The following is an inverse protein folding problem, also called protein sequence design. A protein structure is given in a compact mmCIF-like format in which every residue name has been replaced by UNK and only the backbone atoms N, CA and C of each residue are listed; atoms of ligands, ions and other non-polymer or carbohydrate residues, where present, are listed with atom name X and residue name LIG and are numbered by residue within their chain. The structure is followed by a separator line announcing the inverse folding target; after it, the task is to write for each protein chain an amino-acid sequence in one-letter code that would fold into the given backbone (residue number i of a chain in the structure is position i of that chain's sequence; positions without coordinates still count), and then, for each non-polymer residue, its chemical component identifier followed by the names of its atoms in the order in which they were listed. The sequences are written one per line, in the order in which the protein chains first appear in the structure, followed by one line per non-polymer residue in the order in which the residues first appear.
data_IF_904463349307
#
_entry.id   IF_904463349307
#
_cell.length_a   1.000
_cell.length_b   1.000
_cell.length_c   1.000
_cell.angle_alpha   90.00
_cell.angle_beta   90.00
_cell.angle_gamma   90.00
#
_symmetry.space_group_name_H-M   'P 1'
#
loop_
_entity.id
_entity.type
_entity.pdbx_description
1 polymer ?
#
# COMPACT_ATOMS: atom_id res chain seq x y z
N UNK A 1 20.53 5.13 -21.93
CA UNK A 1 20.91 3.20 -21.05
C UNK A 1 20.67 3.99 -19.46
N UNK A 2 20.08 4.14 -18.90
CA UNK A 2 20.26 4.23 -17.44
C UNK A 2 20.28 3.11 -16.29
N UNK A 3 21.44 2.32 -16.38
CA UNK A 3 21.77 1.88 -15.47
C UNK A 3 22.17 2.32 -13.72
N UNK A 4 20.41 2.60 -13.33
CA UNK A 4 20.31 3.01 -12.52
C UNK A 4 21.20 2.43 -10.91
N UNK A 5 22.00 3.27 -10.73
CA UNK A 5 23.06 2.51 -9.36
C UNK A 5 22.03 1.67 -8.22
N UNK A 6 22.50 0.58 -8.16
CA UNK A 6 21.65 -0.37 -7.46
C UNK A 6 21.57 -0.46 -6.17
N UNK A 7 22.90 0.71 -5.42
CA UNK A 7 22.10 1.51 -3.79
C UNK A 7 21.15 2.13 -3.87
N UNK A 8 21.06 3.52 -5.39
CA UNK A 8 20.08 4.17 -5.35
C UNK A 8 18.34 3.50 -5.61
N UNK A 9 18.62 2.35 -6.13
CA UNK A 9 17.24 1.61 -6.81
C UNK A 9 16.93 0.79 -5.00
N UNK A 10 18.08 0.69 -4.50
CA UNK A 10 17.40 -0.22 -3.09
C UNK A 10 17.20 1.01 -2.26
N UNK A 11 17.50 1.95 -2.26
CA UNK A 11 16.79 3.51 -1.40
C UNK A 11 15.47 3.64 -1.91
N UNK A 12 15.24 3.73 -3.14
CA UNK A 12 14.04 4.28 -3.36
C UNK A 12 12.78 3.00 -3.74
N UNK A 13 13.30 1.40 -3.44
CA UNK A 13 12.13 0.56 -3.48
C UNK A 13 12.19 0.45 -1.55
N UNK A 14 12.95 0.64 -1.00
CA UNK A 14 13.00 0.75 0.55
C UNK A 14 11.95 2.12 1.14
N UNK A 15 12.40 3.22 0.31
CA UNK A 15 11.18 4.55 0.46
C UNK A 15 10.13 4.08 -0.06
N UNK A 16 9.87 3.53 -1.06
CA UNK A 16 8.50 3.22 -1.43
C UNK A 16 7.65 1.88 -0.50
N UNK A 17 7.88 1.74 -0.03
CA UNK A 17 7.61 0.62 0.65
C UNK A 17 7.74 0.88 2.28
N UNK A 18 8.06 1.62 2.97
CA UNK A 18 7.56 2.22 3.91
C UNK A 18 6.37 3.27 3.46
N UNK A 19 6.19 4.14 2.37
CA UNK A 19 4.83 4.82 1.95
C UNK A 19 4.08 3.36 1.55
N UNK A 20 4.34 2.59 1.34
CA UNK A 20 3.13 1.97 0.71
C UNK A 20 3.04 0.92 2.46
N UNK A 21 3.25 0.68 3.10
CA UNK A 21 3.09 -0.09 4.39
C UNK A 21 2.18 1.19 5.22
N UNK A 22 2.48 2.25 5.47
CA UNK A 22 1.74 3.51 5.89
C UNK A 22 0.75 3.61 5.67
N UNK A 23 -0.23 3.68 3.98
CA UNK A 23 -0.77 3.07 3.59
C UNK A 23 -2.33 2.52 3.88
N UNK A 24 -1.26 0.69 4.18
CA UNK A 24 -1.96 -0.45 4.17
C UNK A 24 -2.57 -0.34 5.85
N UNK A 25 -1.18 0.53 6.48
CA UNK A 25 -1.87 0.26 8.26
C UNK A 25 -2.83 1.36 8.37
N UNK A 26 -2.99 2.49 7.69
CA UNK A 26 -3.97 3.68 7.41
C UNK A 26 -5.54 3.14 7.04
N UNK A 27 -5.27 1.96 5.57
CA UNK A 27 -6.56 1.40 5.56
C UNK A 27 -6.91 0.26 7.00
N UNK A 28 -6.11 -0.71 7.22
CA UNK A 28 -6.30 -1.52 8.64
C UNK A 28 -7.25 -0.51 9.78
N UNK A 29 -6.44 0.61 10.04
CA UNK A 29 -6.95 1.37 11.32
C UNK A 29 -8.46 1.88 11.04
N UNK A 30 -8.62 2.48 9.91
CA UNK A 30 -10.11 2.88 9.36
C UNK A 30 -11.30 1.75 9.15
N UNK A 31 -10.65 0.13 8.59
CA UNK A 31 -11.68 -0.71 9.22
C UNK A 31 -11.89 -0.80 10.57
N UNK A 32 -10.73 -1.02 11.12
CA UNK A 32 -11.05 -1.05 12.74
C UNK A 32 -11.67 -0.19 13.78
N UNK A 33 -11.55 1.15 13.33
CA UNK A 33 -12.10 2.50 14.04
C UNK A 33 -13.53 2.06 13.76
N UNK A 34 -14.25 1.96 12.83
CA UNK A 34 -15.86 1.76 12.56
C UNK A 34 -15.99 0.34 13.93
N UNK A 35 -15.64 -0.31 13.74
CA UNK A 35 -15.85 -1.59 14.86
C UNK A 35 -15.92 -1.01 16.41
N UNK A 36 -15.43 -0.47 16.28
CA UNK A 36 -15.51 0.25 17.95
C UNK A 36 -16.81 1.55 18.22
N UNK A 37 -16.58 1.88 17.61
CA UNK A 37 -17.42 3.37 16.78
C UNK A 37 -18.86 3.15 15.36
N UNK A 38 -19.73 2.74 16.64
CA UNK A 38 -20.85 1.74 15.37
C UNK A 38 -21.44 3.23 14.45
N UNK A 39 -21.62 4.34 15.19
CA UNK A 39 -22.21 5.52 14.76
C UNK A 39 -21.11 6.59 14.00
N UNK A 40 -20.53 6.12 13.58
CA UNK A 40 -19.30 6.33 12.60
C UNK A 40 -19.95 6.15 11.35
N UNK A 41 -19.96 7.84 10.73
CA UNK A 41 -20.37 7.57 8.95
C UNK A 41 -19.36 7.39 8.18
N UNK A 42 -18.99 6.63 7.55
CA UNK A 42 -17.79 6.24 6.70
C UNK A 42 -18.46 6.93 5.32
N UNK A 43 -17.53 7.87 4.60
CA UNK A 43 -17.53 8.37 3.18
C UNK A 43 -16.64 7.81 2.59
N UNK A 44 -17.07 7.60 1.73
CA UNK A 44 -15.94 7.11 0.33
C UNK A 44 -16.22 8.24 -1.43
N UNK A 45 -14.99 8.60 -1.47
CA UNK A 45 -14.84 8.98 -2.72
C UNK A 45 -13.68 8.31 -3.93
N UNK A 46 -14.33 8.12 -5.06
CA UNK A 46 -13.36 7.00 -5.63
C UNK A 46 -13.98 7.86 -6.97
N UNK A 47 -11.93 8.49 -7.58
CA UNK A 47 -12.09 9.04 -8.43
C UNK A 47 -11.14 7.88 -10.02
N UNK A 48 -12.11 7.96 -10.89
CA UNK A 48 -11.91 6.82 -11.98
C UNK A 48 -12.06 7.40 -13.34
N UNK A 49 -11.08 7.99 -13.84
CA UNK A 49 -11.37 7.92 -15.56
C UNK A 49 -12.29 9.10 -15.94
N UNK A 50 -11.98 10.28 -15.28
CA UNK A 50 -12.96 11.62 -15.12
C UNK A 50 -14.41 11.42 -14.69
N UNK A 51 -14.45 10.77 -13.77
CA UNK A 51 -15.54 10.36 -12.80
C UNK A 51 -15.33 10.26 -11.34
N UNK A 52 -16.24 10.50 -10.80
CA UNK A 52 -16.17 10.68 -9.10
C UNK A 52 -17.44 10.21 -8.76
N UNK A 53 -17.31 8.85 -7.91
CA UNK A 53 -18.21 8.11 -7.37
C UNK A 53 -17.81 8.26 -5.84
N UNK A 54 -19.14 8.99 -5.15
CA UNK A 54 -19.61 9.31 -3.90
C UNK A 54 -20.30 8.19 -3.14
N UNK A 55 -19.62 7.99 -1.88
CA UNK A 55 -20.94 6.96 -1.34
C UNK A 55 -20.67 7.09 0.35
N UNK A 56 -21.72 6.86 0.74
CA UNK A 56 -22.03 6.76 2.80
C UNK A 56 -22.55 5.61 3.03
N UNK A 57 -22.56 4.38 2.12
CA UNK A 57 -23.00 3.39 2.48
C UNK A 57 -21.83 2.61 3.31
N UNK A 58 -22.13 2.04 4.98
CA UNK A 58 -21.15 1.87 5.55
C UNK A 58 -20.39 0.29 5.18
N UNK A 59 -21.31 -0.80 4.74
CA UNK A 59 -21.10 -1.52 4.31
C UNK A 59 -20.49 -2.26 3.56
N UNK A 60 -20.62 -1.29 2.33
CA UNK A 60 -19.69 -0.89 0.79
C UNK A 60 -18.70 -0.81 1.44
N UNK A 61 -18.90 0.68 1.67
CA UNK A 61 -17.04 1.34 2.02
C UNK A 61 -15.89 0.58 2.48
N UNK A 62 -16.43 -0.19 3.56
CA UNK A 62 -15.89 -1.83 4.37
C UNK A 62 -15.40 -2.81 3.54
N UNK A 63 -15.98 -2.66 2.92
CA UNK A 63 -15.79 -3.95 1.90
C UNK A 63 -15.07 -3.55 0.87
N UNK A 64 -14.87 -2.28 0.39
CA UNK A 64 -13.93 -1.77 -0.36
C UNK A 64 -12.56 -1.42 0.32
N UNK A 65 -12.90 -0.77 1.72
CA UNK A 65 -11.39 -0.97 2.67
C UNK A 65 -10.85 -2.31 2.88
N UNK A 66 -11.21 -3.61 3.27
CA UNK A 66 -10.97 -4.45 2.88
C UNK A 66 -10.28 -5.07 1.96
N UNK A 67 -10.93 -4.92 0.59
CA UNK A 67 -10.17 -5.37 -0.53
C UNK A 67 -8.98 -4.38 -0.79
N UNK A 68 -9.11 -3.20 -0.78
CA UNK A 68 -7.99 -2.30 -1.04
C UNK A 68 -6.50 -2.67 0.00
N UNK A 69 -6.89 -2.78 0.98
CA UNK A 69 -6.05 -3.38 2.07
C UNK A 69 -5.60 -4.64 1.53
N UNK A 70 -6.06 -5.78 1.19
CA UNK A 70 -5.97 -6.69 0.38
C UNK A 70 -4.62 -6.51 -0.71
N UNK A 71 -5.22 -5.67 -1.41
CA UNK A 71 -4.56 -5.71 -2.36
C UNK A 71 -3.10 -4.93 -2.16
N UNK A 72 -2.83 -4.05 -1.52
CA UNK A 72 -1.87 -3.17 -0.99
C UNK A 72 -0.74 -4.16 0.06
N UNK A 73 -1.10 -5.11 0.85
CA UNK A 73 -0.44 -6.17 1.13
C UNK A 73 0.60 -6.86 0.50
N UNK A 74 -0.48 -7.42 -0.95
CA UNK A 74 -0.10 -8.06 -2.04
C UNK A 74 1.28 -7.57 -2.19
N UNK A 75 0.87 -5.85 -2.57
CA UNK A 75 1.84 -5.02 -3.46
C UNK A 75 3.07 -4.98 -2.91
N UNK A 76 2.80 -4.72 -1.51
CA UNK A 76 3.95 -4.96 -0.38
C UNK A 76 4.74 -5.73 -0.17
N UNK A 77 4.37 -6.89 -0.09
CA UNK A 77 4.89 -8.32 -0.15
C UNK A 77 5.99 -8.34 -1.14
N UNK A 78 5.18 -8.05 -2.81
CA UNK A 78 6.02 -8.25 -3.89
C UNK A 78 7.09 -7.32 -3.34
N UNK A 79 6.91 -6.16 -3.21
CA UNK A 79 8.21 -4.82 -2.59
C UNK A 79 9.50 -5.77 -1.83
N UNK A 80 8.78 -6.15 -1.16
CA UNK A 80 10.04 -6.62 0.07
C UNK A 80 10.70 -7.72 -0.56
N UNK A 81 10.13 -8.92 -1.29
CA UNK A 81 10.55 -9.74 -2.55
C UNK A 81 11.80 -9.02 -2.94
N UNK A 82 11.26 -7.56 -4.19
CA UNK A 82 12.62 -7.42 -4.96
C UNK A 82 13.47 -6.57 -4.12
N UNK A 83 13.18 -6.10 -2.74
CA UNK A 83 14.18 -5.47 -1.93
C UNK A 83 15.32 -6.52 -1.51
N UNK A 84 14.57 -8.06 -1.00
CA UNK A 84 15.54 -9.09 -1.23
C UNK A 84 16.56 -9.24 -2.37
N UNK A 85 16.02 -8.93 -3.36
CA UNK A 85 16.34 -9.72 -4.41
C UNK A 85 17.73 -8.51 -5.12
N UNK A 86 17.46 -7.49 -4.69
CA UNK A 86 18.23 -6.74 -4.78
C UNK A 86 19.73 -6.32 -4.08
N UNK A 87 19.47 -6.11 -2.69
CA UNK A 87 20.24 -6.79 -1.54
C UNK A 87 20.83 -7.81 -1.71
N UNK A 88 20.56 -9.48 -1.95
CA UNK A 88 21.31 -10.39 -2.44
C UNK A 88 22.40 -10.05 -3.66
N UNK A 89 21.75 -9.13 -4.45
CA UNK A 89 22.80 -9.23 -6.10
C UNK A 89 24.11 -8.44 -5.45
N UNK A 90 23.80 -6.92 -4.20
CA UNK A 90 24.86 -6.19 -3.85
C UNK A 90 25.55 -7.06 -3.17
N UNK A 91 25.06 -7.79 -1.90
CA UNK A 91 25.67 -8.50 -1.32
C UNK A 91 27.06 -9.86 -1.88
N UNK A 92 26.14 -10.09 -2.65
CA UNK A 92 26.90 -11.09 -4.13
C UNK A 92 28.19 -10.44 -4.64
N UNK A 93 28.03 -9.10 -4.79
CA UNK A 93 28.95 -7.97 -5.52
C UNK A 93 30.33 -7.99 -4.94
N UNK A 94 30.00 -7.72 -3.75
CA UNK A 94 31.10 -7.01 -2.58
C UNK A 94 31.83 -8.65 -1.93
N UNK A 95 33.33 -9.04 -2.50
CA UNK A 95 34.39 -9.52 -1.39
C UNK A 95 34.78 -9.01 -0.41
#
# INVERSE_FOLDING_TARGET
MNTQNPFDRLEQLVEQRKVLQARTDQLFMMNQAYLIDNDTTLTITIEAQNAIFKGRHNPIIRSVLKHLHSEYEKRLKRKEEKIKQVTHLLNEQTP
#
